data_IF_815456148470
#
_entry.id   IF_815456148470
#
_cell.length_a   1.000
_cell.length_b   1.000
_cell.length_c   1.000
_cell.angle_alpha   90.00
_cell.angle_beta   90.00
_cell.angle_gamma   90.00
#
_symmetry.space_group_name_H-M   'P 1'
#
loop_
_entity.id
_entity.type
_entity.pdbx_description
1 polymer ?
#
# COMPACT_ATOMS: atom_id res chain seq x y z
N UNK A 1 1.29 -17.35 46.26
CA UNK A 1 2.50 -17.91 45.92
C UNK A 1 2.78 -18.22 44.83
N UNK A 2 3.86 -17.22 43.98
CA UNK A 2 5.29 -17.80 43.92
C UNK A 2 5.69 -19.19 42.41
N UNK A 3 5.54 -19.11 41.62
CA UNK A 3 6.13 -19.81 40.44
C UNK A 3 6.21 -18.89 39.24
N UNK A 4 7.38 -18.70 39.02
CA UNK A 4 8.57 -19.03 38.13
C UNK A 4 8.95 -18.62 36.76
N UNK A 5 8.79 -17.61 35.95
CA UNK A 5 10.52 -17.62 35.59
C UNK A 5 11.51 -18.66 34.98
N UNK A 6 11.34 -18.58 33.70
CA UNK A 6 12.25 -19.43 32.80
C UNK A 6 11.43 -19.27 31.51
N UNK A 7 12.19 -18.56 30.19
CA UNK A 7 13.56 -18.14 30.25
C UNK A 7 14.70 -19.46 29.78
N UNK A 8 13.95 -19.66 28.35
CA UNK A 8 15.48 -20.22 27.33
C UNK A 8 14.47 -21.33 26.71
N UNK A 9 14.80 -21.55 25.45
CA UNK A 9 15.68 -20.88 24.15
C UNK A 9 15.70 -21.61 22.53
N UNK A 10 15.30 -21.42 22.18
CA UNK A 10 15.51 -21.03 20.49
C UNK A 10 16.11 -23.22 20.19
N UNK A 11 15.32 -23.70 19.53
CA UNK A 11 15.86 -24.33 18.09
C UNK A 11 15.13 -24.08 16.90
N UNK A 12 15.85 -24.15 15.81
CA UNK A 12 15.49 -23.36 14.52
C UNK A 12 14.75 -24.56 13.70
N UNK A 13 13.85 -24.13 12.88
CA UNK A 13 13.36 -24.69 11.78
C UNK A 13 13.43 -23.49 10.90
N UNK A 14 14.05 -23.28 10.25
CA UNK A 14 14.59 -22.64 8.94
C UNK A 14 14.07 -23.73 8.15
N UNK A 15 14.65 -23.12 6.67
CA UNK A 15 14.49 -23.56 5.28
C UNK A 15 12.78 -24.41 5.18
N UNK A 16 11.73 -23.56 4.46
CA UNK A 16 10.93 -24.21 3.50
C UNK A 16 10.26 -22.90 2.89
N UNK A 17 10.63 -21.50 3.49
CA UNK A 17 10.62 -20.80 2.27
C UNK A 17 10.89 -19.79 0.93
N UNK A 18 11.60 -21.40 0.46
CA UNK A 18 11.75 -20.13 -1.08
C UNK A 18 10.53 -19.32 -1.93
N UNK A 19 10.42 -18.27 -1.23
CA UNK A 19 10.38 -16.88 -1.69
C UNK A 19 11.19 -16.10 -1.88
N UNK A 20 11.86 -15.79 -2.91
CA UNK A 20 12.48 -15.14 -3.16
C UNK A 20 12.20 -13.54 -3.22
N UNK A 21 12.87 -13.19 -2.25
CA UNK A 21 11.89 -11.63 -2.56
C UNK A 21 13.06 -11.23 -0.53
N UNK A 22 14.35 -10.50 -0.86
CA UNK A 22 15.06 -9.14 -0.45
C UNK A 22 14.87 -9.82 0.85
N UNK A 23 15.95 -9.13 1.49
CA UNK A 23 16.62 -9.34 2.63
C UNK A 23 16.45 -7.86 3.23
N UNK A 24 16.17 -8.17 4.54
CA UNK A 24 16.74 -6.53 5.87
C UNK A 24 15.58 -6.11 5.84
N UNK A 25 15.41 -5.76 6.97
CA UNK A 25 14.50 -4.39 7.42
C UNK A 25 13.66 -4.39 8.83
N UNK A 26 13.73 -5.10 9.94
CA UNK A 26 12.88 -4.57 11.13
C UNK A 26 13.19 -3.26 11.09
N UNK A 27 11.78 -1.85 11.60
CA UNK A 27 11.86 -1.19 12.21
C UNK A 27 11.04 -0.05 11.30
N UNK A 28 9.99 0.20 12.16
CA UNK A 28 8.98 1.79 11.66
C UNK A 28 8.43 1.75 10.34
N UNK A 29 7.21 1.79 10.34
CA UNK A 29 6.08 2.56 9.69
C UNK A 29 5.87 3.03 8.18
N UNK A 30 6.89 2.19 7.62
CA UNK A 30 6.92 2.32 5.87
C UNK A 30 6.00 1.58 5.96
N UNK A 31 5.09 1.46 5.06
CA UNK A 31 4.39 0.32 4.14
C UNK A 31 5.38 -0.13 3.10
N UNK A 32 6.27 -1.18 3.46
CA UNK A 32 7.46 -1.48 2.75
C UNK A 32 7.27 -0.90 1.13
N UNK A 33 7.95 -0.56 0.43
CA UNK A 33 8.20 -0.64 -0.96
C UNK A 33 7.45 -1.94 -1.89
N UNK A 34 6.05 -1.22 -2.09
CA UNK A 34 5.49 -2.38 -2.68
C UNK A 34 5.73 -2.01 -4.29
N UNK A 35 5.69 -3.07 -4.61
CA UNK A 35 6.46 -3.50 -5.86
C UNK A 35 5.91 -2.97 -6.88
N UNK A 36 5.49 -2.01 -7.98
CA UNK A 36 4.66 -1.64 -9.00
C UNK A 36 3.87 -3.02 -9.66
N UNK A 37 2.93 -3.11 -9.79
CA UNK A 37 2.41 -3.81 -11.21
C UNK A 37 3.52 -4.91 -12.32
N UNK A 38 3.24 -5.54 -12.87
CA UNK A 38 4.08 -6.19 -13.97
C UNK A 38 3.89 -5.33 -14.90
N UNK A 39 4.60 -4.36 -15.78
CA UNK A 39 3.67 -3.59 -16.66
C UNK A 39 3.61 -1.96 -16.48
N UNK A 40 3.55 -1.61 -14.89
CA UNK A 40 3.25 -1.03 -14.88
C UNK A 40 4.71 0.52 -13.93
N UNK A 41 4.60 1.58 -14.28
CA UNK A 41 5.82 2.70 -14.03
C UNK A 41 5.51 3.63 -13.52
N UNK A 42 6.19 4.41 -12.47
CA UNK A 42 5.49 5.78 -11.74
C UNK A 42 5.42 6.94 -12.70
N UNK A 43 5.70 6.27 -13.77
CA UNK A 43 5.13 7.15 -15.22
C UNK A 43 4.21 6.96 -16.10
N UNK A 44 3.52 5.54 -16.08
CA UNK A 44 2.09 4.88 -16.07
C UNK A 44 0.81 5.82 -15.35
N UNK A 45 1.21 5.35 -13.62
CA UNK A 45 0.65 5.32 -12.55
C UNK A 45 0.45 7.76 -12.43
N UNK A 46 1.22 7.99 -12.70
CA UNK A 46 1.22 9.49 -12.37
C UNK A 46 0.58 10.00 -13.84
N UNK A 47 0.66 9.17 -15.11
CA UNK A 47 -0.67 9.66 -16.14
C UNK A 47 -1.84 9.73 -15.82
N UNK A 48 -2.10 8.25 -15.28
CA UNK A 48 -3.70 7.90 -14.93
C UNK A 48 -4.07 8.51 -13.57
N UNK A 49 -3.32 8.83 -12.90
CA UNK A 49 -3.95 10.10 -11.46
C UNK A 49 -3.80 11.12 -12.10
N UNK A 50 -3.36 11.99 -13.08
CA UNK A 50 -3.78 13.03 -14.00
C UNK A 50 -4.87 12.97 -14.37
N UNK A 51 -5.11 11.73 -15.01
CA UNK A 51 -6.54 12.01 -15.70
C UNK A 51 -7.62 11.56 -14.88
N UNK A 52 -7.73 11.29 -13.42
CA UNK A 52 -8.67 10.90 -12.55
C UNK A 52 -8.74 12.43 -12.35
N UNK A 53 -7.61 13.25 -11.40
CA UNK A 53 -7.77 14.44 -10.86
C UNK A 53 -8.42 15.10 -12.18
N UNK A 54 -8.12 15.30 -13.58
CA UNK A 54 -8.86 15.88 -14.49
C UNK A 54 -10.36 15.87 -14.54
N UNK A 55 -10.52 14.61 -13.73
CA UNK A 55 -12.44 14.34 -14.25
C UNK A 55 -13.12 14.89 -12.95
N UNK A 56 -12.08 15.60 -11.55
CA UNK A 56 -12.40 16.23 -10.40
C UNK A 56 -12.53 14.96 -9.31
N UNK A 57 -11.82 13.80 -9.66
CA UNK A 57 -12.06 12.27 -8.51
C UNK A 57 -11.58 13.00 -7.33
N UNK A 58 -10.26 14.31 -7.32
CA UNK A 58 -10.37 14.58 -5.96
C UNK A 58 -11.70 14.93 -5.19
N UNK A 59 -12.47 15.71 -5.34
CA UNK A 59 -13.63 16.69 -4.73
C UNK A 59 -14.22 15.53 -4.71
N UNK A 60 -13.98 13.84 -4.95
CA UNK A 60 -14.91 13.15 -4.97
C UNK A 60 -14.74 12.26 -3.86
N UNK A 61 -13.33 12.00 -3.70
CA UNK A 61 -12.52 11.21 -2.63
C UNK A 61 -12.86 11.88 -1.04
N UNK A 62 -12.76 13.43 -1.37
CA UNK A 62 -12.96 14.72 -0.18
C UNK A 62 -14.90 14.28 0.22
N UNK A 63 -15.74 14.24 -0.42
CA UNK A 63 -17.13 14.07 -0.34
C UNK A 63 -17.21 12.84 0.31
N UNK A 64 -16.23 11.68 -0.36
CA UNK A 64 -16.93 10.42 0.12
C UNK A 64 -15.82 10.86 1.80
N UNK A 65 -15.21 11.29 1.70
CA UNK A 65 -14.46 11.19 3.23
C UNK A 65 -15.46 12.18 4.16
N UNK A 66 -15.75 12.87 3.63
CA UNK A 66 -16.72 14.13 4.72
C UNK A 66 -18.16 13.04 4.88
N UNK A 67 -18.22 12.15 4.50
CA UNK A 67 -19.17 11.06 4.42
C UNK A 67 -21.08 11.20 3.33
N UNK A 68 -20.69 11.95 2.08
CA UNK A 68 -21.28 12.42 1.47
C UNK A 68 -21.22 11.19 0.35
N UNK A 69 -22.67 10.86 -0.05
CA UNK A 69 -22.81 10.28 -1.31
C UNK A 69 -22.39 10.65 -2.16
N UNK A 70 -21.67 9.06 -2.56
CA UNK A 70 -21.01 8.85 -4.41
C UNK A 70 -22.18 7.81 -5.12
N UNK A 71 -22.19 8.52 -6.21
CA UNK A 71 -22.75 7.44 -7.74
C UNK A 71 -21.91 5.86 -7.58
N UNK A 72 -22.41 4.94 -7.92
CA UNK A 72 -21.14 3.93 -8.48
C UNK A 72 -20.09 4.40 -9.41
N UNK A 73 -20.61 4.93 -10.07
CA UNK A 73 -19.25 5.23 -10.87
C UNK A 73 -18.17 5.99 -10.19
N UNK A 74 -18.72 7.18 -9.87
CA UNK A 74 -17.96 8.17 -8.72
C UNK A 74 -16.81 7.44 -7.77
N UNK A 75 -17.53 6.23 -7.19
CA UNK A 75 -16.82 5.08 -6.30
C UNK A 75 -16.18 4.40 -7.04
N UNK A 76 -16.34 4.12 -8.16
CA UNK A 76 -14.70 3.08 -8.61
C UNK A 76 -13.73 4.04 -9.33
N UNK A 77 -14.00 5.21 -9.66
CA UNK A 77 -13.27 6.01 -9.76
C UNK A 77 -12.69 6.74 -8.87
N UNK A 78 -13.30 6.72 -7.56
CA UNK A 78 -12.55 7.51 -6.05
C UNK A 78 -11.64 5.91 -5.64
N UNK A 79 -12.02 4.80 -5.96
CA UNK A 79 -11.12 3.58 -5.55
C UNK A 79 -10.00 3.42 -6.24
N UNK A 80 -10.50 3.54 -7.74
CA UNK A 80 -9.04 3.49 -8.49
C UNK A 80 -8.44 4.18 -8.25
N UNK A 81 -8.79 5.96 -8.08
CA UNK A 81 -7.83 7.06 -8.04
C UNK A 81 -7.17 6.48 -6.58
N UNK A 82 -7.42 6.28 -5.45
CA UNK A 82 -6.54 5.94 -4.06
C UNK A 82 -5.70 4.61 -4.41
N UNK A 83 -6.06 3.51 -5.40
CA UNK A 83 -5.10 2.75 -5.74
C UNK A 83 -4.07 2.55 -6.49
N UNK A 84 -4.35 3.71 -7.07
CA UNK A 84 -3.45 4.52 -8.00
C UNK A 84 -1.87 5.36 -6.66
N UNK A 85 -2.49 5.99 -6.08
CA UNK A 85 -1.94 6.99 -5.09
C UNK A 85 -1.27 5.92 -4.25
N UNK A 86 -1.62 4.99 -3.45
CA UNK A 86 -1.18 4.27 -3.10
C UNK A 86 0.20 2.98 -2.78
N UNK A 87 -0.27 3.04 -4.53
CA UNK A 87 1.07 2.21 -5.72
C UNK A 87 1.57 3.68 -5.82
N UNK A 88 1.71 4.62 -6.08
CA UNK A 88 2.71 5.58 -6.58
C UNK A 88 3.60 5.79 -5.11
N UNK A 89 2.78 6.05 -3.81
CA UNK A 89 3.48 6.55 -3.14
C UNK A 89 4.46 5.26 -2.17
N UNK A 90 3.76 4.37 -2.45
CA UNK A 90 4.52 3.05 -1.92
C UNK A 90 5.80 2.39 -2.47
N UNK A 91 5.31 2.52 -4.16
CA UNK A 91 6.87 2.21 -5.08
C UNK A 91 7.44 3.72 -4.80
N UNK A 92 7.47 4.39 -4.05
CA UNK A 92 8.43 5.88 -3.75
C UNK A 92 8.53 6.56 -5.25
N UNK A 93 7.21 6.54 -6.17
CA UNK A 93 7.70 7.58 -7.11
C UNK A 93 7.53 8.86 -6.99
N UNK A 94 7.20 9.48 -6.16
CA UNK A 94 6.92 10.71 -5.40
C UNK A 94 8.34 11.37 -4.97
N UNK A 95 9.82 10.28 -4.97
CA UNK A 95 11.18 10.44 -4.56
C UNK A 95 11.92 10.70 -5.74
#
# INVERSE_FOLDING_TARGET
>A
MRGSLAVAFVIALSWALQGCGGAAGNNGGDPGARPLPPGESCGSIRGELNRLDSKGVPAQVERASSGGKLTPAQRADVDKYNDLLNQYLGARCHV
#
